data_IF_891906730270
#
_entry.id   IF_891906730270
#
_cell.length_a   1.000
_cell.length_b   1.000
_cell.length_c   1.000
_cell.angle_alpha   90.00
_cell.angle_beta   90.00
_cell.angle_gamma   90.00
#
_symmetry.space_group_name_H-M   'P 1'
#
loop_
_entity.id
_entity.type
_entity.pdbx_description
1 polymer ?
#
# COMPACT_ATOMS: atom_id res chain seq x y z
N UNK A 1 -4.49 12.48 -15.44
CA UNK A 1 -5.61 13.01 -14.60
C UNK A 1 -5.46 12.31 -12.93
N UNK A 2 -4.48 13.08 -12.39
CA UNK A 2 -4.51 12.43 -10.75
C UNK A 2 -5.49 12.91 -10.05
N UNK A 3 -6.76 13.32 -10.08
CA UNK A 3 -7.61 14.22 -9.22
C UNK A 3 -8.84 13.54 -9.29
N UNK A 4 -9.42 13.21 -8.42
CA UNK A 4 -11.18 12.56 -8.17
C UNK A 4 -11.03 11.30 -8.15
N UNK A 5 -9.65 10.83 -7.67
CA UNK A 5 -9.66 9.30 -7.28
C UNK A 5 -9.31 8.56 -6.53
N UNK A 6 -9.89 7.12 -5.95
CA UNK A 6 -9.17 6.25 -4.29
C UNK A 6 -7.47 5.59 -5.34
N UNK A 7 -6.90 5.66 -4.20
CA UNK A 7 -5.51 4.90 -4.53
C UNK A 7 -5.13 3.85 -3.51
N UNK A 8 -5.01 3.19 -4.21
CA UNK A 8 -4.69 1.57 -3.23
C UNK A 8 -3.27 1.13 -3.43
N UNK A 9 -2.84 1.14 -2.04
CA UNK A 9 -0.85 0.70 -2.48
C UNK A 9 -1.00 -1.05 -1.85
N UNK A 10 -0.35 -1.55 -2.53
CA UNK A 10 -0.19 -3.25 -2.15
C UNK A 10 1.14 -3.50 -2.22
N UNK A 11 1.70 -3.62 -0.65
CA UNK A 11 3.30 -3.60 -0.53
C UNK A 11 3.19 -4.97 0.06
N UNK A 12 4.63 -5.71 -0.70
CA UNK A 12 5.14 -6.83 0.02
C UNK A 12 5.96 -6.72 1.03
N UNK A 13 5.65 -7.15 1.54
CA UNK A 13 6.63 -8.14 3.06
C UNK A 13 6.64 -8.99 3.19
N UNK A 14 7.14 -9.79 2.14
CA UNK A 14 7.98 -11.21 2.15
C UNK A 14 9.17 -11.19 2.21
N UNK A 15 9.94 -12.50 2.91
CA UNK A 15 11.14 -12.59 3.69
C UNK A 15 12.08 -12.07 2.41
N UNK A 16 11.97 -11.99 1.06
CA UNK A 16 12.88 -11.79 -0.03
C UNK A 16 13.29 -10.28 0.40
N UNK A 17 12.20 -9.41 1.26
CA UNK A 17 12.39 -7.72 1.37
C UNK A 17 13.56 -7.84 2.10
N UNK A 18 13.80 -8.34 3.03
CA UNK A 18 14.90 -8.06 3.89
C UNK A 18 16.29 -8.40 3.38
N UNK A 19 16.19 -8.76 1.85
CA UNK A 19 17.48 -8.49 0.98
C UNK A 19 18.27 -7.53 0.75
N UNK A 20 19.66 -7.22 1.45
CA UNK A 20 20.33 -6.32 1.45
C UNK A 20 21.20 -6.27 0.05
N UNK A 21 20.32 -6.34 -0.94
CA UNK A 21 20.64 -6.11 -2.41
C UNK A 21 20.06 -4.79 -3.20
N UNK A 22 19.96 -3.45 -2.38
CA UNK A 22 19.98 -2.46 -2.90
C UNK A 22 21.26 -1.22 -2.68
N UNK A 23 21.05 -0.31 -3.58
CA UNK A 23 22.12 0.75 -3.43
C UNK A 23 22.56 0.86 -1.83
N UNK A 24 24.32 0.90 -1.45
CA UNK A 24 24.14 1.28 -0.05
C UNK A 24 23.86 0.42 0.85
N UNK A 25 23.62 -1.23 0.24
CA UNK A 25 23.40 -2.18 1.17
C UNK A 25 22.21 -2.25 1.75
N UNK A 26 21.50 -1.67 1.49
CA UNK A 26 20.00 -1.02 1.72
C UNK A 26 18.95 -2.21 1.34
N UNK A 27 17.86 -2.92 2.22
CA UNK A 27 16.95 -3.96 1.94
C UNK A 27 15.71 -3.53 1.13
N UNK A 28 15.17 -4.00 0.38
CA UNK A 28 14.00 -3.60 -0.71
C UNK A 28 13.14 -3.49 0.14
N UNK A 29 12.60 -3.40 1.51
CA UNK A 29 11.72 -3.23 2.63
C UNK A 29 12.16 -1.71 2.42
N UNK A 30 13.19 -1.07 2.79
CA UNK A 30 13.23 0.13 3.22
C UNK A 30 13.52 1.16 1.70
N UNK A 31 13.85 0.39 0.95
CA UNK A 31 13.49 1.72 -0.55
C UNK A 31 12.09 1.43 -0.94
N UNK A 32 11.14 0.34 -0.50
CA UNK A 32 9.62 0.03 -0.71
C UNK A 32 9.36 1.36 0.44
N UNK A 33 9.72 1.71 1.77
CA UNK A 33 9.46 2.76 2.44
C UNK A 33 9.52 3.70 2.12
N UNK A 34 10.52 4.76 1.22
CA UNK A 34 10.97 5.53 0.77
C UNK A 34 9.92 6.33 -0.31
N UNK A 35 10.06 4.97 -1.13
CA UNK A 35 8.82 4.94 -2.02
C UNK A 35 7.82 5.20 -2.13
N UNK A 36 7.33 4.19 -1.41
CA UNK A 36 5.63 4.65 -0.60
C UNK A 36 5.40 5.98 0.03
N UNK A 37 6.29 6.02 0.85
CA UNK A 37 6.24 7.49 1.71
C UNK A 37 6.22 8.87 0.63
N UNK A 38 6.36 8.75 -0.40
CA UNK A 38 7.18 10.01 -1.68
C UNK A 38 5.84 9.90 -2.45
N UNK A 39 4.94 8.73 -2.74
CA UNK A 39 3.81 8.38 -3.41
C UNK A 39 2.42 8.87 -2.37
N UNK A 40 2.71 8.62 -1.21
CA UNK A 40 1.64 8.89 -0.55
C UNK A 40 1.96 10.31 -0.40
N UNK A 41 2.57 10.92 0.07
CA UNK A 41 2.67 12.56 -0.08
C UNK A 41 2.06 13.08 -1.26
N UNK A 42 2.22 12.71 -2.27
CA UNK A 42 1.70 13.13 -3.67
C UNK A 42 0.48 12.70 -3.91
N UNK A 43 -0.13 11.48 -3.44
CA UNK A 43 -1.75 10.80 -3.51
C UNK A 43 -2.51 12.06 -2.30
N UNK A 44 -1.61 12.60 -0.99
CA UNK A 44 -2.39 13.53 -0.24
C UNK A 44 -2.90 14.86 -0.72
N UNK A 45 -2.02 15.57 -1.54
CA UNK A 45 -2.47 16.54 -2.15
C UNK A 45 -3.73 16.50 -3.31
N UNK A 46 -3.79 15.48 -3.83
CA UNK A 46 -4.93 15.39 -4.73
C UNK A 46 -6.73 14.97 -3.61
N UNK A 47 -5.93 13.58 -2.77
CA UNK A 47 -7.10 12.95 -2.04
C UNK A 47 -6.39 13.05 -0.42
N UNK A 48 -7.18 14.31 0.59
CA UNK A 48 -6.86 14.52 2.13
C UNK A 48 -7.37 13.49 2.86
N UNK A 49 -8.58 12.57 2.20
CA UNK A 49 -9.11 11.35 2.52
C UNK A 49 -8.12 10.26 3.34
N UNK A 50 -7.24 10.35 2.70
CA UNK A 50 -5.86 9.14 2.74
C UNK A 50 -6.02 7.98 1.36
N UNK A 51 -5.22 7.12 1.61
CA UNK A 51 -4.86 6.39 1.04
C UNK A 51 -5.42 4.89 1.26
N UNK A 52 -5.74 4.18 0.45
CA UNK A 52 -6.07 2.32 1.04
C UNK A 52 -5.02 2.01 0.43
N UNK A 53 -4.02 0.74 2.40
CA UNK A 53 -2.79 0.18 2.37
C UNK A 53 -3.27 -1.12 2.29
N UNK A 54 -2.33 -2.10 1.45
CA UNK A 54 -2.08 -2.99 1.92
C UNK A 54 -0.80 -3.91 2.43
N UNK A 55 -0.81 -4.56 3.39
CA UNK A 55 0.71 -5.22 3.69
C UNK A 55 0.47 -6.38 3.43
N UNK A 56 1.38 -7.09 2.62
CA UNK A 56 0.86 -8.71 2.30
C UNK A 56 2.45 -9.21 2.70
N UNK A 57 2.39 -10.89 2.61
CA UNK A 57 3.01 -12.05 2.36
C UNK A 57 2.37 -13.12 2.37
N UNK A 58 2.06 -13.70 3.26
CA UNK A 58 1.43 -15.43 3.13
C UNK A 58 0.22 -14.58 3.42
N UNK A 59 -0.15 -14.24 4.42
CA UNK A 59 -1.21 -13.40 4.57
C UNK A 59 -1.36 -11.67 4.21
N UNK A 60 -2.20 -10.97 4.59
CA UNK A 60 -2.67 -9.58 4.14
C UNK A 60 -3.42 -8.75 5.55
N UNK A 61 -2.67 -7.20 5.79
CA UNK A 61 -3.77 -6.40 6.31
C UNK A 61 -3.93 -5.55 5.75
N UNK A 62 -5.01 -4.81 5.98
CA UNK A 62 -5.88 -3.56 4.94
C UNK A 62 -5.82 -2.47 6.09
N UNK A 63 -5.20 -1.37 5.55
CA UNK A 63 -5.57 -0.13 6.53
C UNK A 63 -6.28 0.97 5.55
N UNK A 64 -7.24 1.54 5.81
CA UNK A 64 -7.98 2.39 5.35
C UNK A 64 -8.02 3.84 5.82
N UNK A 65 -7.71 5.04 4.70
CA UNK A 65 -7.66 6.34 5.04
C UNK A 65 -6.26 6.81 5.50
N UNK A 66 -5.40 5.95 5.05
CA UNK A 66 -3.95 5.97 5.50
C UNK A 66 -3.40 7.52 5.01
N UNK A 67 -2.73 8.07 6.11
CA UNK A 67 -1.86 9.10 5.66
C UNK A 67 -0.54 9.04 5.50
N UNK A 68 0.22 10.02 4.79
CA UNK A 68 1.70 9.69 4.87
C UNK A 68 2.02 9.43 6.18
N UNK A 69 2.10 9.83 7.55
CA UNK A 69 2.31 9.75 8.78
C UNK A 69 2.36 8.32 9.19
N UNK A 70 0.78 7.78 8.76
CA UNK A 70 0.24 6.32 8.76
C UNK A 70 1.28 5.82 7.92
N UNK A 71 1.99 5.68 6.92
CA UNK A 71 2.54 4.88 6.00
C UNK A 71 3.64 4.47 6.40
N UNK A 72 4.88 5.87 7.19
CA UNK A 72 5.79 5.69 8.49
C UNK A 72 5.13 4.32 9.19
N UNK A 73 4.54 4.50 10.19
CA UNK A 73 4.06 3.82 11.47
C UNK A 73 3.93 2.42 10.27
N UNK A 74 3.00 2.33 9.72
CA UNK A 74 2.82 0.72 8.90
C UNK A 74 4.71 -0.19 8.65
N UNK A 75 5.12 0.87 8.31
CA UNK A 75 6.49 0.43 8.04
C UNK A 75 7.62 0.06 9.10
N UNK A 76 6.54 0.71 10.18
CA UNK A 76 7.57 0.44 11.98
C UNK A 76 6.83 -0.67 12.53
N UNK A 77 6.01 -0.85 12.45
CA UNK A 77 4.98 -1.99 12.67
C UNK A 77 5.25 -3.49 12.30
N UNK A 78 6.06 -3.60 10.97
CA UNK A 78 6.06 -4.51 9.79
C UNK A 78 7.48 -5.05 9.59
N UNK A 79 7.84 -6.24 9.71
CA UNK A 79 8.80 -6.54 9.13
C UNK A 79 8.78 -7.91 8.23
N UNK A 80 9.77 -7.65 7.17
CA UNK A 80 9.84 -8.92 6.06
C UNK A 80 9.74 -10.04 6.43
N UNK A 81 8.69 -10.89 6.20
CA UNK A 81 8.68 -12.52 6.75
C UNK A 81 7.58 -13.11 5.68
N UNK A 82 7.80 -14.56 6.25
CA UNK A 82 6.79 -15.15 5.27
C UNK A 82 7.49 -15.50 3.90
N UNK A 83 6.21 -16.22 3.10
CA UNK A 83 6.52 -16.81 1.41
C UNK A 83 5.42 -14.64 0.94
N UNK A 84 5.58 -15.05 -0.64
CA UNK A 84 4.73 -14.33 -1.37
C UNK A 84 3.19 -15.07 -2.03
N UNK A 85 2.10 -13.58 -1.65
CA UNK A 85 1.26 -14.46 -1.95
C UNK A 85 0.06 -13.25 -2.50
N UNK A 86 0.18 -12.67 -3.65
CA UNK A 86 -0.10 -11.54 -4.03
C UNK A 86 -1.49 -12.48 -4.76
N UNK A 87 -1.78 -13.07 -5.28
CA UNK A 87 -3.78 -13.71 -5.80
C UNK A 87 -4.36 -13.01 -4.39
N UNK A 88 -4.23 -13.19 -3.30
CA UNK A 88 -5.17 -13.22 -2.16
C UNK A 88 -5.80 -11.72 -2.20
N UNK A 89 -4.22 -10.64 -1.90
CA UNK A 89 -4.72 -9.61 -1.68
C UNK A 89 -4.98 -8.51 -2.89
N UNK A 90 -4.91 -8.97 -4.19
CA UNK A 90 -5.38 -8.63 -5.44
C UNK A 90 -6.63 -8.72 -5.87
N UNK A 91 -7.35 -10.32 -4.73
CA UNK A 91 -8.22 -10.29 -5.35
C UNK A 91 -8.99 -9.34 -4.02
N UNK A 92 -8.89 -9.17 -2.95
CA UNK A 92 -10.09 -8.27 -2.02
C UNK A 92 -9.62 -6.64 -2.02
N UNK A 93 -8.31 -6.03 -3.05
CA UNK A 93 -8.06 -5.02 -3.16
C UNK A 93 -9.69 -4.99 -3.99
N UNK A 94 -9.50 -5.87 -5.67
CA UNK A 94 -10.63 -5.73 -6.66
C UNK A 94 -11.89 -6.26 -6.08
N UNK A 95 -11.77 -6.57 -5.16
CA UNK A 95 -13.42 -6.74 -4.47
C UNK A 95 -13.94 -5.79 -3.56
N UNK A 96 -13.29 -5.06 -2.93
CA UNK A 96 -13.03 -3.92 -1.94
C UNK A 96 -13.38 -2.70 -2.83
N UNK A 97 -12.60 -2.73 -3.80
CA UNK A 97 -13.15 -1.75 -5.27
C UNK A 97 -14.47 -1.76 -5.80
N UNK A 98 -14.72 -3.06 -6.36
CA UNK A 98 -16.20 -3.08 -6.61
C UNK A 98 -17.52 -3.20 -5.30
N UNK A 99 -17.48 -2.98 -4.58
CA UNK A 99 -18.25 -2.95 -3.16
C UNK A 99 -18.57 -1.48 -3.50
N UNK A 100 -17.02 -0.89 -3.05
CA UNK A 100 -17.79 0.54 -2.62
C UNK A 100 -18.07 1.14 -4.39
N UNK A 101 -17.83 1.05 -4.94
CA UNK A 101 -18.19 1.39 -6.45
C UNK A 101 -20.01 1.58 -6.44
N UNK A 102 -20.23 0.06 -6.30
CA UNK A 102 -21.63 -0.63 -6.33
C UNK A 102 -22.19 0.34 -5.32
N UNK A 103 -21.53 0.44 -4.04
CA UNK A 103 -22.42 1.22 -3.21
C UNK A 103 -22.06 3.27 -3.37
N UNK A 104 -21.56 3.29 -4.17
CA UNK A 104 -21.67 4.72 -4.35
C UNK A 104 -20.72 5.32 -3.78
N UNK A 105 -19.96 4.62 -3.15
CA UNK A 105 -18.70 5.31 -2.39
C UNK A 105 -17.01 6.09 -2.98
N UNK A 106 -17.58 5.19 -4.37
CA UNK A 106 -15.68 5.96 -4.91
C UNK A 106 -15.92 7.02 -5.33
N UNK A 107 -14.79 7.85 -5.72
CA UNK A 107 -15.00 9.17 -6.23
C UNK A 107 -14.78 9.03 -7.91
N UNK A 108 -15.28 9.99 -8.86
CA UNK A 108 -16.01 10.13 -10.01
C UNK A 108 -14.84 9.58 -10.88
N UNK A 109 -13.90 9.56 -10.69
CA UNK A 109 -12.48 8.86 -11.62
C UNK A 109 -12.53 7.51 -11.18
N UNK A 110 -12.67 6.96 -10.49
CA UNK A 110 -12.58 5.46 -9.39
C UNK A 110 -11.83 5.53 -8.53
#
# INVERSE_FOLDING_TARGET
MMSDRDYTLIIDKSGSMSTPDQAGGRTRWQIAQESTIALARKCEEFDPDGITVYVFSGKFKRYDNVTTTKVAQIFQENDPAGTTNLGSVLQDALNNYFQRKAAGQTKPNG
#
